data_IF_797487473980
#
_entry.id   IF_797487473980
#
_cell.length_a   1.000
_cell.length_b   1.000
_cell.length_c   1.000
_cell.angle_alpha   90.00
_cell.angle_beta   90.00
_cell.angle_gamma   90.00
#
_symmetry.space_group_name_H-M   'P 1'
#
loop_
_entity.id
_entity.type
_entity.pdbx_description
1 polymer ?
#
# COMPACT_ATOMS: atom_id res chain seq x y z
N UNK A 1 -36.99 14.21 16.36
CA UNK A 1 -35.58 14.91 16.23
C UNK A 1 -34.44 13.93 17.27
N UNK A 2 -34.74 13.33 18.45
CA UNK A 2 -34.05 12.17 19.23
C UNK A 2 -33.86 11.19 18.55
N UNK A 3 -34.78 10.22 17.72
CA UNK A 3 -34.39 9.19 17.28
C UNK A 3 -33.77 9.83 16.13
N UNK A 4 -33.65 10.50 15.24
CA UNK A 4 -32.80 10.69 14.56
C UNK A 4 -31.20 10.70 14.93
N UNK A 5 -31.00 11.51 16.00
CA UNK A 5 -29.78 11.72 16.29
C UNK A 5 -29.26 10.58 16.90
N UNK A 6 -29.87 9.64 17.41
CA UNK A 6 -29.06 8.27 18.08
C UNK A 6 -29.01 7.67 16.24
N UNK A 7 -29.60 7.16 15.43
CA UNK A 7 -29.71 6.64 13.80
C UNK A 7 -28.30 7.46 13.48
N UNK A 8 -28.24 8.58 13.76
CA UNK A 8 -26.80 9.07 12.93
C UNK A 8 -25.55 9.01 13.59
N UNK A 9 -25.40 8.57 15.09
CA UNK A 9 -24.73 7.97 15.43
C UNK A 9 -24.21 6.65 15.12
N UNK A 10 -25.17 5.54 14.69
CA UNK A 10 -24.83 4.01 13.91
C UNK A 10 -24.74 4.67 12.61
N UNK A 11 -25.65 5.39 12.06
CA UNK A 11 -24.44 5.99 10.63
C UNK A 11 -23.83 6.48 10.22
N UNK A 12 -23.07 6.92 11.01
CA UNK A 12 -21.91 7.24 11.08
C UNK A 12 -20.92 6.65 11.85
N UNK A 13 -20.99 5.69 12.54
CA UNK A 13 -20.18 4.40 13.21
C UNK A 13 -20.15 3.65 11.76
N UNK A 14 -21.24 3.32 11.28
CA UNK A 14 -20.99 2.14 10.29
C UNK A 14 -20.45 2.46 8.82
N UNK A 15 -20.68 3.83 8.57
CA UNK A 15 -20.36 4.35 7.52
C UNK A 15 -18.26 4.42 7.38
N UNK A 16 -18.34 4.83 8.67
CA UNK A 16 -16.88 5.15 9.08
C UNK A 16 -16.08 3.50 9.38
N UNK A 17 -16.85 2.27 9.59
CA UNK A 17 -16.11 1.09 9.45
C UNK A 17 -16.06 0.64 7.87
N UNK A 18 -16.89 0.86 7.34
CA UNK A 18 -16.69 0.62 5.73
C UNK A 18 -16.06 1.31 4.96
N UNK A 19 -15.44 2.73 5.13
CA UNK A 19 -14.79 3.47 4.90
C UNK A 19 -13.18 3.25 4.94
N UNK A 20 -13.11 3.12 6.17
CA UNK A 20 -11.64 2.42 6.78
C UNK A 20 -11.24 1.24 6.19
N UNK A 21 -12.24 -0.05 6.48
CA UNK A 21 -12.25 -1.21 5.80
C UNK A 21 -12.08 -1.23 4.26
N UNK A 22 -12.35 -0.35 3.59
CA UNK A 22 -12.12 -0.14 2.12
C UNK A 22 -11.26 0.41 1.69
N UNK A 23 -10.69 1.23 2.77
CA UNK A 23 -9.38 2.10 2.52
C UNK A 23 -8.11 0.72 2.50
N UNK A 24 -8.08 0.31 3.76
CA UNK A 24 -7.47 -0.40 4.03
C UNK A 24 -7.31 -1.98 2.87
N UNK A 25 -8.40 -2.36 3.07
CA UNK A 25 -7.68 -3.28 1.67
C UNK A 25 -7.64 -2.86 0.03
N UNK A 26 -8.07 -1.95 -0.04
CA UNK A 26 -7.25 -1.15 -1.00
C UNK A 26 -5.97 -0.94 -1.30
N UNK A 27 -5.44 -0.37 -0.07
CA UNK A 27 -4.33 -0.12 0.26
C UNK A 27 -3.03 -1.35 0.25
N UNK A 28 -3.84 -2.52 0.95
CA UNK A 28 -3.38 -3.53 0.89
C UNK A 28 -3.06 -4.28 -0.67
N UNK A 29 -4.21 -4.10 -1.48
CA UNK A 29 -4.12 -4.87 -2.92
C UNK A 29 -3.85 -4.01 -3.43
N UNK A 30 -3.26 -2.62 -3.93
CA UNK A 30 -2.69 -1.71 -4.34
C UNK A 30 -0.95 -1.85 -4.36
N UNK A 31 -0.92 -2.05 -3.08
CA UNK A 31 1.17 -2.16 -2.60
C UNK A 31 0.95 -4.31 -3.25
N UNK A 32 0.06 -4.94 -3.23
CA UNK A 32 0.41 -6.24 -3.88
C UNK A 32 0.12 -6.38 -5.07
N UNK A 33 -0.57 -5.47 -5.75
CA UNK A 33 -0.19 -5.43 -7.77
C UNK A 33 0.66 -4.87 -7.61
N UNK A 34 1.34 -3.80 -7.17
CA UNK A 34 3.15 -3.07 -7.44
C UNK A 34 3.88 -4.02 -7.49
N UNK A 35 3.93 -4.70 -6.28
CA UNK A 35 4.93 -6.12 -6.25
C UNK A 35 5.00 -7.08 -6.93
N UNK A 36 3.80 -7.48 -7.28
CA UNK A 36 3.22 -8.27 -8.82
C UNK A 36 3.80 -7.84 -9.64
N UNK A 37 3.51 -6.51 -10.14
CA UNK A 37 4.11 -6.18 -11.23
C UNK A 37 5.76 -5.69 -11.14
N UNK A 38 6.54 -5.45 -10.57
CA UNK A 38 7.53 -5.65 -10.20
C UNK A 38 8.70 -6.94 -10.85
N UNK A 39 7.57 -8.24 -10.02
CA UNK A 39 8.28 -9.48 -9.91
C UNK A 39 8.36 -9.90 -8.26
N UNK A 40 7.83 -10.96 -8.31
CA UNK A 40 8.00 -11.87 -7.10
C UNK A 40 9.15 -12.19 -6.30
N UNK A 41 10.01 -12.74 -7.27
CA UNK A 41 11.76 -13.25 -7.15
C UNK A 41 12.97 -12.30 -7.23
N UNK A 42 12.64 -11.14 -6.97
CA UNK A 42 13.32 -10.20 -6.27
C UNK A 42 14.43 -9.69 -5.59
N UNK A 43 15.66 -9.83 -5.51
CA UNK A 43 16.36 -9.28 -4.85
C UNK A 43 17.39 -8.01 -4.98
N UNK A 44 17.49 -7.33 -3.46
CA UNK A 44 18.45 -5.96 -4.58
C UNK A 44 20.00 -5.89 -3.33
N UNK A 45 20.93 -5.77 -3.85
CA UNK A 45 21.80 -5.59 -2.87
C UNK A 45 22.23 -4.21 -2.86
N UNK A 46 22.29 -3.72 -2.03
CA UNK A 46 22.71 -2.16 -1.48
C UNK A 46 23.95 -2.04 -0.49
N UNK A 47 24.75 -1.16 -1.19
CA UNK A 47 25.84 -0.47 0.25
C UNK A 47 25.21 -0.66 1.62
N UNK A 48 25.55 -1.20 2.62
CA UNK A 48 25.68 -0.91 4.05
C UNK A 48 25.38 0.56 4.55
N UNK A 49 24.95 0.44 5.79
CA UNK A 49 24.95 1.56 6.93
C UNK A 49 26.04 1.23 7.64
N UNK A 50 26.91 2.82 7.58
CA UNK A 50 27.94 2.56 8.56
C UNK A 50 27.55 2.84 10.15
N UNK A 51 27.40 2.44 11.02
CA UNK A 51 27.46 3.05 12.25
C UNK A 51 28.79 3.64 13.09
N UNK A 52 28.90 5.03 12.84
CA UNK A 52 29.77 5.29 12.83
C UNK A 52 29.59 6.17 14.41
N UNK A 53 30.29 5.44 15.49
CA UNK A 53 30.31 6.25 17.08
C UNK A 53 28.84 6.09 17.67
N UNK A 54 27.97 5.37 17.18
CA UNK A 54 26.11 5.69 17.25
C UNK A 54 25.45 6.31 16.48
N UNK A 55 26.16 6.62 15.48
CA UNK A 55 25.51 7.82 14.57
C UNK A 55 25.45 7.14 13.41
N UNK A 56 23.98 6.51 13.26
CA UNK A 56 23.63 6.13 11.72
C UNK A 56 23.98 6.96 10.22
N UNK A 57 25.16 6.48 9.90
CA UNK A 57 25.00 7.43 8.36
C UNK A 57 24.16 7.00 7.41
N UNK A 58 22.80 7.36 7.49
CA UNK A 58 21.97 7.15 6.35
C UNK A 58 22.38 6.44 5.24
N UNK A 59 21.43 5.22 4.48
CA UNK A 59 22.01 4.08 3.46
C UNK A 59 22.65 4.97 2.69
N UNK A 60 23.83 3.81 2.33
CA UNK A 60 24.81 4.82 0.83
C UNK A 60 25.81 5.12 1.52
N UNK A 61 26.63 5.47 2.26
CA UNK A 61 27.48 5.99 2.91
C UNK A 61 29.10 5.00 3.05
N UNK A 62 28.71 4.05 2.69
CA UNK A 62 29.62 2.83 2.23
C UNK A 62 29.51 2.99 0.54
N UNK A 63 31.02 3.21 0.03
CA UNK A 63 31.30 2.61 -1.57
C UNK A 63 31.72 1.18 -1.47
N UNK A 64 30.91 0.00 -1.10
CA UNK A 64 31.20 -1.34 -0.68
C UNK A 64 31.40 -2.42 -1.78
N UNK A 65 30.23 -1.51 -3.06
CA UNK A 65 29.73 -2.97 -4.15
C UNK A 65 31.19 -1.95 -5.07
N UNK A 66 31.47 -3.40 -5.62
CA UNK A 66 32.36 -3.21 -6.96
C UNK A 66 31.17 -3.82 -8.58
N UNK A 67 31.86 -4.02 -9.77
CA UNK A 67 31.63 -4.73 -10.19
C UNK A 67 31.70 -5.99 -10.11
N UNK A 68 32.88 -6.11 -9.65
CA UNK A 68 34.08 -7.90 -9.54
C UNK A 68 32.64 -8.45 -8.96
N UNK A 69 31.90 -7.87 -7.88
CA UNK A 69 30.94 -8.77 -6.77
C UNK A 69 29.41 -8.98 -7.92
N UNK A 70 28.98 -7.80 -8.55
CA UNK A 70 27.82 -8.48 -9.11
C UNK A 70 28.20 -9.57 -10.34
N UNK A 71 29.50 -9.71 -10.77
CA UNK A 71 30.19 -10.94 -11.57
C UNK A 71 30.72 -12.08 -10.82
N UNK A 72 30.76 -12.12 -9.69
CA UNK A 72 30.85 -12.71 -8.67
C UNK A 72 29.55 -13.84 -8.51
N UNK A 73 28.77 -12.79 -7.92
CA UNK A 73 27.14 -13.56 -7.87
C UNK A 73 26.71 -14.05 -8.84
N UNK A 74 26.74 -13.24 -10.31
CA UNK A 74 25.90 -14.32 -11.65
C UNK A 74 27.21 -15.71 -11.77
N UNK A 75 28.24 -15.95 -11.29
CA UNK A 75 29.62 -16.78 -11.54
C UNK A 75 29.03 -18.33 -10.51
N UNK A 76 28.69 -17.61 -9.21
CA UNK A 76 28.90 -18.56 -8.25
C UNK A 76 27.70 -18.74 -6.92
N UNK A 77 26.26 -18.28 -7.76
CA UNK A 77 25.37 -18.13 -6.77
C UNK A 77 24.10 -19.05 -8.12
N UNK A 78 23.90 -20.45 -7.94
CA UNK A 78 23.07 -21.23 -8.72
C UNK A 78 21.94 -21.01 -8.41
N UNK A 79 21.19 -20.44 -7.30
CA UNK A 79 19.97 -19.81 -7.07
C UNK A 79 19.62 -18.53 -7.97
N UNK A 80 20.48 -18.01 -8.18
CA UNK A 80 20.02 -16.50 -9.44
C UNK A 80 20.13 -16.75 -10.67
N UNK A 81 19.06 -16.45 -11.34
CA UNK A 81 18.83 -16.48 -12.59
C UNK A 81 19.60 -14.95 -13.46
N UNK A 82 19.27 -13.51 -13.32
CA UNK A 82 20.12 -12.73 -13.59
C UNK A 82 20.85 -11.97 -12.71
N UNK A 83 21.89 -11.15 -13.20
CA UNK A 83 22.02 -9.91 -12.33
C UNK A 83 22.53 -8.85 -13.19
N UNK A 84 22.10 -7.72 -12.60
CA UNK A 84 22.28 -6.47 -13.22
C UNK A 84 22.83 -5.40 -12.23
N UNK A 85 24.31 -5.18 -12.25
CA UNK A 85 25.22 -3.57 -11.81
C UNK A 85 23.93 -2.73 -11.96
N UNK A 86 23.85 -1.85 -11.02
CA UNK A 86 23.32 -0.59 -11.24
C UNK A 86 23.84 0.73 -10.99
N UNK A 87 23.91 1.63 -11.00
CA UNK A 87 24.54 3.36 -11.18
C UNK A 87 23.68 4.09 -11.00
N UNK A 88 23.72 5.01 -9.92
CA UNK A 88 22.64 5.87 -9.84
C UNK A 88 23.48 7.45 -10.07
N UNK A 89 22.66 8.38 -11.14
CA UNK A 89 22.57 9.57 -11.64
C UNK A 89 21.86 10.61 -11.25
N UNK A 90 21.34 11.65 -10.55
CA UNK A 90 20.39 12.82 -11.33
C UNK A 90 21.09 13.53 -12.07
N UNK A 91 20.46 14.45 -13.06
CA UNK A 91 20.61 15.03 -14.31
C UNK A 91 19.63 15.82 -14.81
N UNK A 92 19.82 17.07 -15.16
CA UNK A 92 19.61 17.85 -16.31
C UNK A 92 19.32 17.20 -17.88
N UNK A 93 18.48 16.65 -18.25
CA UNK A 93 18.61 16.26 -20.23
C UNK A 93 17.97 16.83 -20.68
N UNK A 94 18.95 17.43 -22.14
CA UNK A 94 18.69 18.52 -22.95
C UNK A 94 18.12 17.80 -24.03
N UNK A 95 17.12 18.32 -25.16
CA UNK A 95 17.14 18.04 -26.59
C UNK A 95 15.83 19.26 -26.94
N UNK A 96 17.16 20.12 -28.28
CA UNK A 96 16.25 20.53 -28.71
C UNK A 96 16.79 22.05 -27.69
N UNK A 97 15.18 22.82 -27.38
CA UNK A 97 14.91 24.23 -26.51
C UNK A 97 14.50 23.54 -25.07
N UNK A 98 13.97 21.80 -25.25
CA UNK A 98 13.52 21.45 -23.95
C UNK A 98 14.67 20.96 -22.82
N UNK A 99 14.23 21.42 -21.49
CA UNK A 99 15.13 20.56 -20.29
C UNK A 99 14.44 20.02 -19.85
N UNK A 100 14.82 18.38 -19.08
CA UNK A 100 14.21 17.62 -18.07
C UNK A 100 15.06 17.31 -16.96
N UNK A 101 14.62 17.65 -15.86
CA UNK A 101 15.28 16.76 -14.65
C UNK A 101 14.58 15.14 -14.34
N UNK A 102 15.82 14.28 -14.46
CA UNK A 102 15.24 13.15 -13.93
C UNK A 102 16.27 12.11 -13.70
N UNK A 103 16.15 11.14 -13.17
CA UNK A 103 17.09 10.03 -12.65
C UNK A 103 17.90 9.60 -14.01
N UNK A 104 18.83 9.27 -13.99
CA UNK A 104 19.73 8.31 -14.82
C UNK A 104 20.38 7.17 -14.33
N UNK A 105 19.41 6.78 -14.75
CA UNK A 105 19.85 4.88 -14.11
C UNK A 105 21.02 3.64 -14.84
N UNK A 106 22.15 3.82 -14.70
CA UNK A 106 22.83 2.86 -15.21
C UNK A 106 22.68 1.36 -14.91
N UNK A 107 22.08 1.03 -16.02
CA UNK A 107 22.15 -0.65 -15.79
C UNK A 107 22.97 -2.06 -16.52
N UNK A 108 22.77 -3.02 -16.25
CA UNK A 108 22.95 -3.83 -17.15
C UNK A 108 22.03 -4.54 -18.46
N UNK A 109 22.90 -5.42 -19.27
CA UNK A 109 21.92 -5.69 -20.15
C UNK A 109 20.38 -6.97 -19.88
N UNK A 110 20.80 -7.28 -18.69
CA UNK A 110 19.93 -8.15 -18.03
C UNK A 110 18.37 -7.43 -17.19
N UNK A 111 18.93 -6.20 -17.60
CA UNK A 111 17.81 -5.21 -16.49
C UNK A 111 16.28 -5.06 -16.99
N UNK A 112 15.37 -4.92 -18.43
CA UNK A 112 14.25 -5.41 -18.47
C UNK A 112 13.56 -6.45 -18.28
N UNK A 113 14.70 -8.01 -18.26
CA UNK A 113 14.27 -9.54 -17.71
C UNK A 113 13.69 -9.03 -16.15
N UNK A 114 15.17 -9.04 -15.74
CA UNK A 114 15.05 -8.24 -13.86
C UNK A 114 13.79 -8.03 -13.25
N UNK A 115 13.68 -6.87 -14.81
CA UNK A 115 12.54 -5.55 -13.81
C UNK A 115 11.22 -6.76 -14.21
N UNK A 116 11.11 -7.10 -15.33
CA UNK A 116 9.48 -7.41 -16.20
C UNK A 116 9.39 -6.00 -16.79
N UNK A 117 10.14 -5.63 -17.57
CA UNK A 117 9.78 -4.29 -18.22
C UNK A 117 9.82 -4.22 -19.77
N UNK A 118 8.86 -4.22 -20.54
CA UNK A 118 8.86 -4.20 -21.76
C UNK A 118 9.81 -2.85 -22.62
N UNK A 119 10.54 -3.05 -23.37
CA UNK A 119 10.47 -1.42 -24.31
C UNK A 119 9.37 -1.56 -25.21
N UNK A 120 8.81 -0.35 -25.35
CA UNK A 120 7.99 -0.31 -26.38
C UNK A 120 8.06 0.14 -28.13
N UNK A 121 8.79 0.41 -27.55
CA UNK A 121 9.38 1.01 -29.07
C UNK A 121 11.31 1.06 -29.31
N UNK A 122 11.68 0.75 -30.24
CA UNK A 122 12.99 0.41 -30.30
C UNK A 122 13.89 -0.62 -30.04
N UNK A 123 15.06 -0.83 -29.19
CA UNK A 123 15.64 -1.91 -28.62
C UNK A 123 16.83 -1.03 -27.83
N UNK A 124 16.66 -2.39 -26.58
CA UNK A 124 17.38 -2.66 -25.28
C UNK A 124 18.90 -2.24 -25.67
N UNK A 125 19.90 -2.09 -25.06
CA UNK A 125 21.27 -1.88 -24.84
C UNK A 125 21.95 -3.84 -24.60
N UNK A 126 22.61 -4.26 -25.32
CA UNK A 126 22.95 -5.42 -25.57
C UNK A 126 24.91 -5.53 -24.17
N UNK A 127 25.29 -6.44 -24.21
CA UNK A 127 26.21 -6.56 -23.08
C UNK A 127 27.32 -5.90 -23.74
N UNK A 128 27.40 -6.04 -25.12
CA UNK A 128 28.63 -5.28 -25.83
C UNK A 128 28.33 -3.99 -25.62
N UNK A 129 27.69 -3.28 -26.07
CA UNK A 129 27.68 -1.95 -25.56
C UNK A 129 27.48 -1.46 -23.96
N UNK A 130 27.34 -2.47 -23.03
CA UNK A 130 27.59 -1.95 -21.57
C UNK A 130 28.98 -2.19 -21.68
N UNK A 131 30.06 -3.20 -22.12
CA UNK A 131 31.27 -3.48 -21.72
C UNK A 131 31.85 -1.85 -22.56
N UNK A 132 31.69 -1.51 -23.51
CA UNK A 132 32.26 -0.85 -24.63
C UNK A 132 32.14 0.70 -23.90
N UNK A 133 31.19 0.74 -23.17
CA UNK A 133 31.01 2.20 -22.02
C UNK A 133 30.06 2.82 -23.15
N UNK A 134 29.03 2.41 -24.18
CA UNK A 134 28.38 2.97 -24.91
C UNK A 134 27.73 3.89 -24.80
N UNK A 135 27.58 5.23 -25.69
CA UNK A 135 26.45 6.83 -25.14
C UNK A 135 25.21 6.43 -25.61
N UNK A 136 24.73 5.60 -25.16
CA UNK A 136 23.11 4.84 -26.07
C UNK A 136 22.44 5.16 -24.44
N UNK A 137 21.15 5.65 -24.32
CA UNK A 137 20.01 5.27 -23.27
C UNK A 137 18.37 4.92 -24.39
N UNK A 138 17.73 4.55 -23.28
CA UNK A 138 16.18 3.75 -23.16
C UNK A 138 15.95 5.03 -22.46
N UNK A 139 14.40 5.82 -23.11
CA UNK A 139 13.79 6.24 -21.82
C UNK A 139 12.99 5.91 -21.33
N UNK A 140 12.01 6.42 -20.24
CA UNK A 140 10.80 6.18 -19.86
C UNK A 140 9.84 7.01 -20.32
N UNK A 141 8.72 6.72 -20.23
CA UNK A 141 7.70 6.75 -21.31
C UNK A 141 7.19 9.04 -20.62
N UNK A 142 7.59 9.34 -19.48
CA UNK A 142 7.10 10.54 -19.12
C UNK A 142 8.56 11.47 -19.29
N UNK A 143 9.76 11.02 -19.53
CA UNK A 143 11.11 11.34 -20.39
C UNK A 143 10.64 12.01 -21.57
N UNK A 144 10.27 10.92 -22.40
CA UNK A 144 9.79 10.94 -23.60
C UNK A 144 8.72 11.94 -23.94
N UNK A 145 7.51 11.74 -23.33
CA UNK A 145 6.59 12.66 -23.57
C UNK A 145 7.16 14.32 -23.42
N UNK A 146 7.70 14.41 -22.01
CA UNK A 146 8.30 15.74 -21.65
C UNK A 146 9.38 16.61 -22.56
N UNK A 147 10.18 15.47 -23.39
CA UNK A 147 11.16 16.12 -24.53
C UNK A 147 10.65 16.27 -26.02
N UNK A 148 10.16 15.03 -25.95
CA UNK A 148 9.66 14.82 -27.79
C UNK A 148 8.55 14.88 -27.89
N UNK A 149 7.60 14.69 -26.76
CA UNK A 149 6.22 14.94 -27.17
C UNK A 149 5.38 14.05 -28.16
N UNK A 150 4.90 14.15 -29.48
CA UNK A 150 4.83 13.87 -30.36
C UNK A 150 5.74 13.11 -31.37
N UNK A 151 7.43 13.65 -31.24
CA UNK A 151 8.12 13.16 -31.85
C UNK A 151 8.93 11.93 -31.65
N UNK A 152 9.06 11.38 -32.82
CA UNK A 152 10.26 9.57 -32.54
C UNK A 152 11.38 10.21 -32.05
N UNK A 153 11.64 9.80 -30.93
CA UNK A 153 12.64 9.56 -29.77
C UNK A 153 13.89 8.85 -30.85
N UNK A 154 13.56 8.13 -31.43
CA UNK A 154 14.49 6.75 -31.33
C UNK A 154 15.92 7.31 -32.54
N UNK A 155 16.94 6.92 -32.00
CA UNK A 155 18.22 8.08 -33.21
C UNK A 155 18.58 9.15 -33.09
N UNK A 156 17.82 9.73 -32.01
CA UNK A 156 18.02 11.25 -31.92
C UNK A 156 18.76 11.45 -30.71
N UNK A 157 19.77 12.42 -30.53
CA UNK A 157 20.78 12.51 -29.63
C UNK A 157 20.22 13.71 -28.66
N UNK A 158 20.09 13.27 -27.31
CA UNK A 158 20.19 13.75 -26.01
C UNK A 158 21.37 14.38 -25.38
N UNK A 159 21.55 15.48 -24.80
CA UNK A 159 22.38 15.81 -24.17
C UNK A 159 22.51 15.30 -22.40
N UNK A 160 22.95 14.89 -21.50
CA UNK A 160 22.86 14.46 -19.76
C UNK A 160 24.47 14.95 -19.50
N UNK A 161 24.36 15.92 -18.86
CA UNK A 161 25.34 16.60 -18.33
C UNK A 161 26.30 17.14 -19.09
N UNK A 162 26.26 17.87 -20.62
CA UNK A 162 26.76 18.13 -21.18
C UNK A 162 27.29 16.97 -22.69
N UNK A 163 26.72 15.98 -22.22
CA UNK A 163 27.48 14.54 -22.93
C UNK A 163 26.35 14.10 -24.03
N UNK A 164 26.96 14.00 -24.90
CA UNK A 164 25.40 13.02 -26.08
C UNK A 164 25.27 11.67 -26.02
N UNK A 165 23.87 11.39 -25.61
CA UNK A 165 23.65 10.01 -25.58
C UNK A 165 22.68 10.07 -26.74
N UNK A 166 23.02 9.17 -27.36
CA UNK A 166 21.75 8.27 -28.91
C UNK A 166 20.76 7.35 -28.09
N UNK A 167 19.45 7.90 -28.29
CA UNK A 167 18.12 7.45 -27.92
C UNK A 167 18.31 6.12 -28.86
N UNK A 168 17.96 4.98 -28.23
CA UNK A 168 18.05 3.50 -28.98
C UNK A 168 16.67 2.90 -28.62
N UNK A 169 15.61 3.19 -27.40
CA UNK A 169 14.50 2.49 -27.35
C UNK A 169 13.82 3.57 -26.33
N UNK A 170 12.46 3.24 -25.92
CA UNK A 170 11.45 3.86 -25.79
C UNK A 170 11.13 2.36 -24.04
N UNK A 171 10.52 2.62 -22.87
CA UNK A 171 10.14 1.92 -22.08
C UNK A 171 8.69 1.83 -22.63
N UNK A 172 8.03 0.75 -22.08
CA UNK A 172 6.51 0.38 -22.05
C UNK A 172 6.10 1.57 -20.41
N UNK A 173 5.17 2.48 -20.77
CA UNK A 173 4.38 2.93 -19.69
C UNK A 173 3.61 2.09 -18.70
N UNK A 174 4.42 2.36 -17.17
CA UNK A 174 3.60 1.78 -16.03
C UNK A 174 2.82 2.42 -15.13
N UNK A 175 3.51 3.97 -15.58
CA UNK A 175 2.04 4.75 -14.66
C UNK A 175 2.97 5.33 -13.18
N UNK A 176 2.25 5.94 -12.56
CA UNK A 176 2.70 6.78 -11.96
C UNK A 176 2.54 5.14 -10.11
N UNK A 177 3.81 6.01 -9.40
CA UNK A 177 4.40 4.77 -8.06
C UNK A 177 3.54 5.35 -6.77
N UNK A 178 2.17 5.71 -7.26
CA UNK A 178 1.86 6.15 -5.76
C UNK A 178 2.72 6.98 -4.43
N UNK A 179 2.99 7.94 -4.90
CA UNK A 179 3.61 8.92 -3.52
C UNK A 179 5.29 9.37 -4.09
N UNK A 180 5.83 8.16 -4.43
CA UNK A 180 6.80 8.21 -4.48
C UNK A 180 7.78 8.56 -5.96
N UNK A 181 7.02 9.03 -6.82
CA UNK A 181 6.97 9.87 -7.86
C UNK A 181 6.62 8.96 -9.32
N UNK A 182 7.02 9.33 -10.58
CA UNK A 182 6.46 8.23 -11.82
C UNK A 182 7.75 7.29 -11.84
N UNK A 183 7.55 5.96 -11.87
CA UNK A 183 8.41 5.34 -12.50
C UNK A 183 8.76 5.29 -13.76
N UNK A 184 8.06 5.89 -14.63
CA UNK A 184 8.60 6.35 -16.01
C UNK A 184 9.00 7.45 -16.32
N UNK A 185 9.66 8.33 -14.76
CA UNK A 185 10.93 9.34 -15.33
C UNK A 185 12.04 9.12 -14.67
N UNK A 186 12.50 8.17 -15.67
CA UNK A 186 13.95 7.84 -15.47
C UNK A 186 14.59 7.55 -16.89
N UNK A 187 15.42 7.55 -17.60
CA UNK A 187 16.45 7.38 -18.82
C UNK A 187 17.68 5.87 -17.98
N UNK A 188 17.34 4.69 -18.82
CA UNK A 188 18.13 3.84 -18.57
C UNK A 188 19.63 3.92 -19.31
N UNK A 189 21.09 3.36 -18.64
CA UNK A 189 22.20 3.75 -19.77
C UNK A 189 22.99 3.04 -19.29
N UNK A 190 24.02 2.15 -20.27
CA UNK A 190 24.44 1.34 -19.55
C UNK A 190 25.37 1.59 -18.12
N UNK A 191 25.57 1.02 -17.21
CA UNK A 191 26.06 1.42 -15.94
C UNK A 191 27.64 1.59 -15.96
N UNK A 192 28.34 1.29 -16.57
CA UNK A 192 29.90 1.26 -17.29
C UNK A 192 29.81 2.82 -17.66
N UNK A 193 28.79 3.58 -18.19
CA UNK A 193 28.83 4.43 -19.24
C UNK A 193 28.24 5.91 -17.92
N UNK A 194 27.01 5.25 -16.90
CA UNK A 194 27.21 6.07 -16.10
C UNK A 194 28.22 6.37 -15.01
N UNK A 195 28.81 5.45 -14.85
CA UNK A 195 29.64 5.21 -13.89
C UNK A 195 31.09 6.35 -14.20
N UNK A 196 31.35 5.63 -15.37
CA UNK A 196 32.46 6.58 -15.81
C UNK A 196 32.24 8.10 -16.37
N UNK A 197 31.20 8.35 -16.84
CA UNK A 197 30.91 9.72 -17.48
C UNK A 197 30.06 10.52 -16.83
N UNK A 198 28.80 9.89 -15.99
CA UNK A 198 28.24 10.85 -15.24
C UNK A 198 28.48 10.84 -13.30
N UNK A 199 28.86 9.77 -12.74
CA UNK A 199 29.20 9.46 -11.85
C UNK A 199 30.63 9.74 -11.26
N UNK A 200 31.21 9.79 -12.22
CA UNK A 200 32.51 9.75 -12.04
C UNK A 200 33.47 9.15 -10.45
N UNK A 201 32.51 7.81 -10.72
CA UNK A 201 33.07 7.01 -9.52
C UNK A 201 32.97 5.84 -9.97
N UNK A 202 33.70 4.38 -9.45
CA UNK A 202 33.72 3.52 -9.39
C UNK A 202 32.99 2.00 -8.78
N UNK A 203 32.17 2.64 -7.86
CA UNK A 203 31.28 1.86 -7.03
C UNK A 203 30.06 1.99 -7.72
N UNK A 204 29.25 0.60 -6.94
CA UNK A 204 27.73 0.29 -7.36
C UNK A 204 26.77 1.31 -6.71
N UNK A 205 25.96 1.35 -7.18
CA UNK A 205 24.43 2.07 -6.04
C UNK A 205 23.99 0.99 -5.74
N UNK A 206 23.82 -0.50 -6.19
CA UNK A 206 23.31 -1.26 -6.04
C UNK A 206 23.51 -2.62 -6.77
N UNK A 207 23.35 -3.37 -6.85
CA UNK A 207 23.06 -5.03 -7.92
C UNK A 207 21.31 -5.52 -7.98
N UNK A 208 20.81 -5.56 -8.89
CA UNK A 208 19.38 -5.80 -8.95
C UNK A 208 19.65 -7.63 -9.82
N UNK A 209 18.75 -8.40 -8.72
CA UNK A 209 19.54 -9.84 -8.88
C UNK A 209 17.54 -10.33 -9.00
N UNK A 210 17.75 -11.12 -10.39
CA UNK A 210 16.78 -12.36 -10.39
C UNK A 210 16.83 -13.64 -9.64
N UNK A 211 16.01 -13.81 -8.81
CA UNK A 211 16.88 -15.45 -8.44
C UNK A 211 15.46 -16.46 -9.15
N UNK A 212 15.68 -17.48 -9.46
CA UNK A 212 15.71 -18.57 -10.11
C UNK A 212 14.21 -18.76 -10.17
N UNK A 213 13.27 -19.01 -8.69
CA UNK A 213 12.64 -18.72 -8.78
C UNK A 213 11.75 -18.78 -6.99
N UNK A 214 10.39 -17.34 -6.94
CA UNK A 214 10.40 -17.51 -5.59
C UNK A 214 10.50 -18.48 -4.34
N UNK A 215 10.30 -19.56 -4.82
CA UNK A 215 11.13 -21.11 -4.07
C UNK A 215 12.42 -20.70 -3.21
N UNK A 216 13.07 -20.85 -4.10
CA UNK A 216 14.74 -20.43 -3.65
C UNK A 216 15.36 -18.92 -3.56
N UNK A 217 14.20 -17.94 -3.22
CA UNK A 217 14.62 -16.63 -2.63
C UNK A 217 15.50 -16.47 -2.27
N UNK A 218 15.22 -17.38 -0.69
CA UNK A 218 15.80 -17.48 0.94
C UNK A 218 17.10 -17.56 0.49
N UNK A 219 17.09 -18.97 -0.17
CA UNK A 219 18.94 -19.81 -0.66
C UNK A 219 19.58 -18.49 -1.37
N UNK A 220 18.74 -18.09 -2.72
CA UNK A 220 19.39 -16.98 -3.65
C UNK A 220 19.98 -15.88 -1.92
N UNK A 221 19.00 -15.52 -1.58
CA UNK A 221 20.00 -14.25 -0.51
C UNK A 221 20.85 -14.90 0.34
N UNK A 222 21.09 -16.48 1.10
CA UNK A 222 21.71 -16.72 2.08
C UNK A 222 23.13 -16.50 0.85
N UNK A 223 22.76 -17.47 -0.34
CA UNK A 223 24.17 -17.58 -1.17
C UNK A 223 25.20 -16.29 -1.09
N UNK A 224 24.41 -15.02 -1.71
CA UNK A 224 24.85 -13.19 -2.08
C UNK A 224 25.36 -13.28 -0.50
N UNK A 225 24.98 -13.41 0.64
CA UNK A 225 25.60 -12.79 1.70
C UNK A 225 26.86 -13.67 1.98
N UNK A 226 26.47 -15.02 1.85
CA UNK A 226 27.57 -15.47 2.60
C UNK A 226 29.29 -15.10 1.53
N UNK A 227 28.70 -15.35 0.22
CA UNK A 227 29.75 -15.33 -1.08
C UNK A 227 30.41 -13.47 -0.75
N UNK A 228 29.88 -12.72 -0.58
CA UNK A 228 29.86 -10.79 -0.59
C UNK A 228 30.56 -11.08 1.36
N UNK A 229 30.44 -11.67 2.08
CA UNK A 229 31.31 -11.73 3.69
C UNK A 229 32.63 -12.49 3.22
N UNK A 230 32.82 -13.39 2.25
CA UNK A 230 33.66 -13.93 2.12
C UNK A 230 34.62 -12.88 1.18
N UNK A 231 33.90 -12.24 -0.06
CA UNK A 231 34.78 -11.16 -0.59
C UNK A 231 35.07 -10.10 0.30
N UNK A 232 34.19 -9.53 0.35
CA UNK A 232 34.22 -8.32 1.30
C UNK A 232 35.91 -8.45 2.33
N UNK A 233 35.89 -9.83 2.83
CA UNK A 233 36.48 -10.23 4.41
C UNK A 233 36.16 -9.88 5.74
N UNK A 234 34.87 -9.96 5.65
CA UNK A 234 34.20 -9.58 6.98
C UNK A 234 34.32 -10.44 8.25
N UNK A 235 34.90 -10.07 9.12
CA UNK A 235 35.10 -11.33 10.50
C UNK A 235 33.38 -11.36 10.48
N UNK A 236 33.92 -12.48 10.90
CA UNK A 236 32.30 -13.41 11.92
C UNK A 236 31.90 -12.57 12.98
N UNK A 237 30.67 -12.44 13.37
CA UNK A 237 30.21 -11.50 14.32
C UNK A 237 30.38 -9.81 13.43
N UNK A 238 30.76 -9.52 12.57
CA UNK A 238 30.93 -8.37 12.18
C UNK A 238 29.57 -7.86 11.27
N UNK A 239 29.61 -6.62 11.64
CA UNK A 239 28.26 -6.13 10.62
C UNK A 239 28.54 -5.99 9.25
N UNK A 240 27.63 -6.23 7.94
CA UNK A 240 28.01 -6.26 7.04
C UNK A 240 27.99 -4.90 6.09
N UNK A 241 28.79 -4.92 5.37
CA UNK A 241 29.05 -3.41 4.59
C UNK A 241 28.27 -3.47 3.40
N UNK A 242 27.35 -4.54 3.37
CA UNK A 242 26.63 -4.07 2.44
C UNK A 242 24.81 -4.51 2.88
N UNK A 243 23.79 -4.99 2.07
CA UNK A 243 22.78 -5.35 2.85
C UNK A 243 21.61 -6.14 1.63
N UNK A 244 20.94 -7.19 1.48
CA UNK A 244 20.45 -7.96 0.47
C UNK A 244 19.07 -8.30 1.21
N UNK A 245 18.59 -7.33 0.63
CA UNK A 245 17.10 -7.28 0.71
C UNK A 245 16.14 -8.01 -0.57
N UNK A 246 15.31 -8.52 0.33
CA UNK A 246 14.21 -9.18 -0.43
C UNK A 246 12.99 -8.67 -0.89
N UNK A 247 12.47 -8.34 -2.05
CA UNK A 247 11.38 -7.73 -2.02
C UNK A 247 10.13 -8.43 -1.60
N UNK A 248 9.90 -9.35 -1.12
CA UNK A 248 9.28 -10.04 -0.16
C UNK A 248 8.75 -9.81 1.07
N UNK A 249 9.88 -9.70 1.90
CA UNK A 249 9.93 -9.12 2.68
C UNK A 249 9.90 -8.04 3.04
N UNK A 250 10.11 -6.88 2.38
CA UNK A 250 9.55 -5.56 1.84
C UNK A 250 7.80 -5.21 1.87
N UNK A 251 7.21 -6.21 0.71
CA UNK A 251 5.83 -6.28 0.73
C UNK A 251 5.13 -6.84 2.24
N UNK A 252 6.24 -7.86 2.69
CA UNK A 252 5.54 -8.53 3.85
C UNK A 252 5.32 -7.42 5.33
N UNK A 253 6.31 -6.67 5.31
CA UNK A 253 6.21 -5.67 6.24
C UNK A 253 5.41 -4.59 6.23
N UNK A 254 5.47 -3.90 4.85
CA UNK A 254 3.70 -3.23 4.62
C UNK A 254 2.74 -3.79 4.68
N UNK A 255 2.59 -5.14 4.36
CA UNK A 255 1.11 -5.82 4.81
C UNK A 255 1.12 -5.71 6.31
N UNK A 256 1.94 -6.10 6.54
CA UNK A 256 2.01 -5.85 8.54
C UNK A 256 1.27 -4.61 8.98
N UNK A 257 2.34 -3.51 8.39
CA UNK A 257 1.88 -2.50 8.98
C UNK A 257 0.59 -1.98 8.56
N UNK A 258 0.21 -2.12 7.37
CA UNK A 258 -1.09 -1.32 6.89
C UNK A 258 -2.17 -2.44 8.11
N UNK A 259 -1.94 -4.22 8.52
CA UNK A 259 -2.56 -4.54 9.02
C UNK A 259 -2.78 -3.92 10.64
N UNK A 260 -1.62 -3.45 11.42
CA UNK A 260 -1.95 -2.54 12.51
C UNK A 260 -2.55 -1.61 11.84
N UNK A 261 -2.32 -0.97 11.18
CA UNK A 261 -3.11 0.31 10.76
C UNK A 261 -4.52 0.11 10.74
N UNK A 262 -4.96 -0.80 9.83
CA UNK A 262 -6.78 -1.23 9.71
C UNK A 262 -7.43 -1.73 10.96
N UNK A 263 -5.95 -2.51 11.96
CA UNK A 263 -6.48 -2.55 13.64
C UNK A 263 -6.94 -1.06 14.39
N UNK A 264 -6.04 -0.37 14.23
CA UNK A 264 -6.45 1.24 14.90
C UNK A 264 -7.30 1.70 14.57
N UNK A 265 -7.73 1.39 12.82
CA UNK A 265 -8.98 1.94 12.57
C UNK A 265 -10.06 1.71 12.96
N UNK A 266 -9.65 0.07 13.18
CA UNK A 266 -11.37 -0.97 13.37
C UNK A 266 -11.55 -0.45 14.70
N UNK A 267 -10.34 0.06 15.25
CA UNK A 267 -10.45 0.08 17.08
C UNK A 267 -10.98 1.39 17.36
N UNK A 268 -11.23 2.60 16.64
CA UNK A 268 -11.66 3.61 16.49
C UNK A 268 -13.17 3.50 16.06
N UNK A 269 -13.42 2.95 15.50
CA UNK A 269 -14.84 2.87 14.65
C UNK A 269 -15.47 1.75 15.48
N UNK A 270 -15.10 0.98 16.63
CA UNK A 270 -15.93 0.37 17.17
C UNK A 270 -16.67 0.92 18.06
N UNK A 271 -15.97 2.12 18.66
CA UNK A 271 -15.78 3.08 19.74
C UNK A 271 -16.73 3.83 19.30
N UNK A 272 -17.01 4.38 17.95
CA UNK A 272 -17.80 5.31 17.53
C UNK A 272 -19.33 4.39 17.55
N UNK A 273 -19.14 3.02 17.05
CA UNK A 273 -20.31 2.15 17.07
C UNK A 273 -20.94 2.09 18.00
N UNK A 274 -20.39 1.80 19.48
CA UNK A 274 -20.62 1.39 20.87
C UNK A 274 -21.57 3.13 21.57
N UNK A 275 -20.54 3.81 20.65
CA UNK A 275 -21.56 5.69 21.37
C UNK A 275 -22.29 5.79 20.63
N UNK A 276 -22.61 5.25 19.17
CA UNK A 276 -24.17 4.97 18.44
C UNK A 276 -25.49 3.82 19.70
N UNK A 277 -24.41 2.85 19.95
CA UNK A 277 -25.53 1.81 20.74
C UNK A 277 -26.00 2.23 21.81
N UNK A 278 -25.13 3.49 23.17
CA UNK A 278 -25.81 3.69 23.90
C UNK A 278 -26.63 4.96 23.69
N UNK A 279 -26.32 5.42 22.38
CA UNK A 279 -27.53 6.19 22.04
C UNK A 279 -28.84 5.76 21.53
N UNK A 280 -28.98 4.33 21.55
CA UNK A 280 -29.81 3.69 21.38
C UNK A 280 -30.79 3.61 22.55
N UNK A 281 -29.96 2.72 23.55
CA UNK A 281 -30.45 2.70 24.98
C UNK A 281 -30.70 3.67 25.44
N UNK A 282 -30.63 4.72 24.80
CA UNK A 282 -31.05 5.90 25.80
C UNK A 282 -32.20 6.50 24.95
N UNK A 283 -32.79 6.62 23.91
CA UNK A 283 -33.61 6.05 23.33
C UNK A 283 -34.83 5.22 23.92
N UNK A 284 -34.14 4.23 23.90
CA UNK A 284 -35.34 3.11 24.11
C UNK A 284 -35.60 3.45 25.43
N UNK A 285 -34.87 3.67 26.49
CA UNK A 285 -35.17 3.90 27.78
C UNK A 285 -36.55 5.16 28.07
N UNK A 286 -36.25 6.21 27.34
CA UNK A 286 -37.13 7.30 27.30
C UNK A 286 -38.48 6.67 27.05
N UNK A 287 -38.20 6.13 25.42
CA UNK A 287 -39.23 5.26 24.47
C UNK A 287 -40.28 4.12 25.68
N UNK A 288 -39.62 4.06 26.59
CA UNK A 288 -39.85 2.82 27.80
C UNK A 288 -40.89 3.76 28.29
N UNK A 289 -40.05 4.90 29.48
CA UNK A 289 -40.69 5.41 29.99
C UNK A 289 -42.37 6.65 29.45
N UNK A 290 -41.87 7.25 28.26
CA UNK A 290 -43.38 7.59 27.59
C UNK A 290 -44.09 6.50 27.39
N UNK A 291 -44.47 5.47 26.92
CA UNK A 291 -45.12 4.45 26.62
C UNK A 291 -45.41 3.41 28.12
N UNK A 292 -45.04 3.37 29.04
CA UNK A 292 -45.36 2.94 30.67
C UNK A 292 -46.53 2.55 30.51
N UNK A 293 -48.10 3.16 30.58
CA UNK A 293 -49.50 2.56 30.66
C UNK A 293 -49.94 2.61 29.46
N UNK A 294 -49.21 2.58 28.18
CA UNK A 294 -49.44 1.60 27.11
C UNK A 294 -49.08 -0.14 27.55
N UNK A 295 -47.65 0.08 28.04
CA UNK A 295 -47.34 -1.62 28.49
C UNK A 295 -48.39 -1.88 29.39
N UNK A 296 -48.95 -1.23 30.58
CA UNK A 296 -49.28 -1.73 31.53
C UNK A 296 -51.15 -1.98 31.03
N UNK A 297 -51.61 -1.38 30.16
CA UNK A 297 -52.61 -1.95 29.46
C UNK A 297 -52.39 -3.43 28.70
N UNK A 298 -51.22 -3.71 28.07
CA UNK A 298 -51.39 -4.66 27.09
C UNK A 298 -50.78 -5.72 28.29
N UNK A 299 -50.13 -5.66 28.71
CA UNK A 299 -49.55 -6.57 30.18
C UNK A 299 -51.24 -7.08 31.05
N UNK A 300 -51.90 -6.08 31.74
CA UNK A 300 -53.34 -6.42 32.48
C UNK A 300 -54.40 -7.23 30.98
N UNK A 301 -54.11 -7.10 29.91
CA UNK A 301 -55.30 -7.25 29.30
C UNK A 301 -54.64 -9.38 28.72
N UNK A 302 -53.24 -9.36 29.18
CA UNK A 302 -52.82 -10.61 29.13
C UNK A 302 -51.45 -10.75 28.43
N UNK A 303 -50.95 -9.67 27.63
CA UNK A 303 -49.30 -10.15 27.09
C UNK A 303 -48.98 -10.20 28.16
N UNK A 304 -47.65 -10.98 28.02
CA UNK A 304 -46.58 -12.06 28.18
C UNK A 304 -45.06 -11.10 28.30
N UNK A 305 -44.22 -11.15 29.66
CA UNK A 305 -43.26 -10.41 29.61
C UNK A 305 -42.35 -10.73 28.39
N UNK A 306 -42.39 -11.55 27.83
CA UNK A 306 -41.54 -11.90 26.51
C UNK A 306 -42.21 -11.36 25.08
N UNK A 307 -43.31 -10.87 25.05
CA UNK A 307 -43.85 -10.23 23.68
C UNK A 307 -43.51 -9.16 23.92
N UNK A 308 -43.72 -8.11 24.97
CA UNK A 308 -43.07 -6.84 25.20
C UNK A 308 -41.61 -7.04 25.14
N UNK A 309 -40.83 -7.67 25.82
CA UNK A 309 -38.98 -7.88 25.93
C UNK A 309 -39.08 -8.00 24.29
N UNK A 310 -39.66 -9.17 23.54
CA UNK A 310 -39.98 -9.04 21.52
C UNK A 310 -39.84 -8.26 20.85
N UNK A 311 -40.68 -7.52 21.66
CA UNK A 311 -41.49 -6.06 20.87
C UNK A 311 -40.30 -5.11 20.73
N UNK A 312 -40.05 -4.44 22.00
CA UNK A 312 -38.79 -3.46 22.29
C UNK A 312 -37.94 -3.95 21.31
N UNK A 313 -37.15 -5.45 21.77
CA UNK A 313 -35.88 -5.80 21.09
C UNK A 313 -35.95 -5.88 19.32
N UNK A 314 -37.05 -6.00 18.87
CA UNK A 314 -37.41 -5.60 17.00
C UNK A 314 -37.42 -4.15 16.87
N UNK A 315 -38.05 -3.52 18.00
CA UNK A 315 -37.65 -1.77 17.70
C UNK A 315 -36.36 -1.51 17.46
N UNK A 316 -35.45 -1.73 18.50
CA UNK A 316 -34.11 -1.63 18.69
C UNK A 316 -33.36 -2.18 17.24
N UNK A 317 -33.63 -3.72 17.14
CA UNK A 317 -33.14 -3.80 15.99
C UNK A 317 -33.16 -3.34 14.67
N UNK A 318 -34.38 -2.91 14.40
CA UNK A 318 -35.06 -2.25 13.37
C UNK A 318 -34.30 -0.57 12.94
N UNK A 319 -34.30 0.07 14.07
CA UNK A 319 -33.54 1.01 14.39
C UNK A 319 -31.80 1.05 13.71
N UNK A 320 -31.48 0.29 14.36
CA UNK A 320 -29.90 -0.25 13.96
C UNK A 320 -30.22 -1.02 12.63
N UNK A 321 -30.38 -1.53 11.88
CA UNK A 321 -30.64 -2.08 10.51
C UNK A 321 -30.60 -1.01 9.76
N UNK A 322 -31.93 -0.04 10.00
CA UNK A 322 -31.84 1.05 9.31
C UNK A 322 -30.73 2.13 9.06
N UNK A 323 -30.36 2.15 10.25
CA UNK A 323 -29.42 3.31 10.60
C UNK A 323 -27.93 3.02 9.87
N UNK A 324 -27.63 1.52 9.84
CA UNK A 324 -26.59 0.45 9.69
C UNK A 324 -27.12 0.39 8.02
N UNK A 325 -28.15 0.54 7.49
CA UNK A 325 -28.37 -0.03 5.84
C UNK A 325 -28.14 1.72 5.61
N UNK A 326 -28.25 3.07 5.80
CA UNK A 326 -28.05 3.71 5.39
C UNK A 326 -26.55 3.73 5.75
N UNK A 327 -25.75 3.97 6.80
CA UNK A 327 -24.43 4.01 6.97
C UNK A 327 -24.01 3.36 6.18
N UNK A 328 -24.03 2.22 5.39
CA UNK A 328 -23.23 1.27 4.37
C UNK A 328 -23.36 1.93 2.94
N UNK A 329 -24.59 2.46 2.60
CA UNK A 329 -24.44 3.82 1.73
C UNK A 329 -23.96 5.05 1.59
N UNK A 330 -23.98 5.03 2.58
CA UNK A 330 -22.90 6.55 2.69
C UNK A 330 -21.46 6.34 2.85
N UNK A 331 -21.20 5.17 3.67
CA UNK A 331 -20.18 4.51 3.84
C UNK A 331 -19.47 4.16 2.03
N UNK A 332 -19.75 3.71 1.47
CA UNK A 332 -20.00 3.68 -0.34
C UNK A 332 -19.57 4.83 -0.98
N UNK A 333 -20.31 5.80 -0.52
CA UNK A 333 -20.84 6.65 -1.16
C UNK A 333 -19.37 7.46 -1.01
N UNK A 334 -19.32 7.79 0.39
CA UNK A 334 -17.81 8.42 0.71
C UNK A 334 -16.47 7.92 0.18
N UNK A 335 -16.10 6.59 0.20
CA UNK A 335 -15.28 5.49 -0.36
C UNK A 335 -15.37 6.17 -2.03
N UNK A 336 -16.34 6.25 -2.33
CA UNK A 336 -15.97 6.44 -3.96
C UNK A 336 -16.06 8.51 -4.31
N UNK A 337 -15.51 8.93 -3.23
CA UNK A 337 -15.88 10.00 -3.48
C UNK A 337 -14.04 10.54 -3.14
N UNK A 338 -13.55 9.69 -2.26
CA UNK A 338 -12.63 10.06 -1.79
C UNK A 338 -12.00 9.61 -2.90
N UNK A 339 -12.16 8.71 -3.47
CA UNK A 339 -10.95 8.23 -5.25
C UNK A 339 -11.20 9.17 -5.92
N UNK A 340 -12.26 10.22 -6.05
CA UNK A 340 -12.24 11.10 -7.02
C UNK A 340 -12.15 12.54 -6.58
N UNK A 341 -10.84 12.44 -5.40
CA UNK A 341 -10.40 14.15 -4.79
C UNK A 341 -9.06 13.80 -5.47
N UNK A 342 -8.70 14.51 -6.05
CA UNK A 342 -7.14 14.57 -7.16
C UNK A 342 -6.07 14.17 -6.24
N UNK A 343 -6.17 14.83 -4.76
CA UNK A 343 -5.28 14.88 -3.49
C UNK A 343 -4.89 13.12 -3.33
N UNK A 344 -6.13 12.52 -3.40
CA UNK A 344 -6.29 10.87 -2.96
C UNK A 344 -6.34 9.88 -3.94
N UNK A 345 -6.49 10.65 -5.26
CA UNK A 345 -6.63 9.72 -6.91
C UNK A 345 -5.79 8.35 -7.06
N UNK A 346 -4.70 8.31 -5.74
CA UNK A 346 -3.89 6.83 -6.29
C UNK A 346 -4.29 6.33 -4.98
N UNK A 347 -5.15 6.56 -4.04
CA UNK A 347 -5.68 5.23 -3.25
C UNK A 347 -6.99 4.96 -3.71
N UNK A 348 -6.13 3.62 -4.07
CA UNK A 348 -7.40 2.28 -4.05
C UNK A 348 -7.95 2.07 -2.57
N UNK A 349 -9.87 2.32 -3.19
CA UNK A 349 -10.61 1.67 -2.48
C UNK A 349 -11.24 0.81 -2.88
N UNK A 350 -11.20 -0.39 -1.87
CA UNK A 350 -11.97 -1.73 -2.19
C UNK A 350 -13.32 -1.79 -1.28
N UNK A 351 -14.33 -1.84 -1.43
CA UNK A 351 -15.53 -2.14 -1.04
C UNK A 351 -15.91 -3.56 -1.32
N UNK A 352 -15.31 -4.76 -0.48
CA UNK A 352 -15.54 -5.84 -0.56
C UNK A 352 -17.25 -6.45 -0.11
N UNK A 353 -17.63 -7.21 -0.77
CA UNK A 353 -19.00 -7.96 0.36
C UNK A 353 -18.95 -8.56 1.84
N UNK A 354 -17.55 -8.87 1.87
CA UNK A 354 -17.62 -8.89 3.30
C UNK A 354 -17.43 -8.00 4.32
N UNK A 355 -16.70 -6.67 3.94
CA UNK A 355 -16.60 -5.14 5.02
C UNK A 355 -18.21 -5.02 4.86
N UNK A 356 -18.94 -4.97 4.04
CA UNK A 356 -20.13 -4.89 3.85
C UNK A 356 -21.03 -5.71 5.21
N UNK A 357 -20.97 -6.90 4.82
CA UNK A 357 -21.70 -7.82 5.62
C UNK A 357 -21.05 -7.86 7.01
N UNK A 358 -19.72 -7.55 7.18
CA UNK A 358 -19.24 -7.31 8.90
C UNK A 358 -19.86 -5.71 9.43
N UNK A 359 -19.91 -4.88 8.74
CA UNK A 359 -20.86 -3.46 9.09
C UNK A 359 -22.04 -3.87 9.21
N UNK A 360 -22.85 -4.11 8.46
CA UNK A 360 -24.41 -4.78 8.73
C UNK A 360 -24.25 -5.85 10.11
N UNK A 361 -23.66 -6.80 10.15
CA UNK A 361 -23.87 -7.76 11.50
C UNK A 361 -23.36 -6.57 12.86
N UNK A 362 -22.46 -6.17 12.77
CA UNK A 362 -22.45 -5.00 13.92
C UNK A 362 -23.05 -4.33 13.86
N UNK A 363 -23.64 -3.80 13.33
CA UNK A 363 -24.68 -2.86 13.51
C UNK A 363 -25.98 -3.67 14.51
N UNK A 364 -26.35 -4.76 13.85
CA UNK A 364 -27.60 -5.86 13.82
C UNK A 364 -27.13 -6.04 15.46
N UNK A 365 -25.82 -6.24 15.94
CA UNK A 365 -25.19 -6.58 17.04
C UNK A 365 -25.36 -5.56 18.34
N UNK A 366 -25.14 -4.58 18.15
CA UNK A 366 -24.88 -3.25 19.11
C UNK A 366 -26.53 -3.01 19.15
N UNK A 367 -27.40 -2.96 18.29
CA UNK A 367 -29.11 -3.22 18.40
C UNK A 367 -29.30 -4.32 19.12
N UNK A 368 -28.77 -5.06 19.12
CA UNK A 368 -29.41 -6.04 20.15
C UNK A 368 -28.85 -6.30 21.97
N UNK A 369 -27.33 -5.79 21.34
CA UNK A 369 -27.01 -5.80 23.02
C UNK A 369 -27.41 -4.11 23.61
N UNK A 370 -27.20 -3.48 23.19
CA UNK A 370 -27.98 -2.09 23.68
C UNK A 370 -29.57 -1.94 23.67
N UNK A 371 -30.20 -2.59 23.14
CA UNK A 371 -31.79 -2.36 22.81
C UNK A 371 -32.22 -3.47 24.17
N UNK A 372 -31.33 -4.97 24.58
CA UNK A 372 -31.73 -5.33 25.16
C UNK A 372 -32.14 -5.18 26.84
N UNK A 373 -31.41 -3.88 27.07
CA UNK A 373 -31.65 -3.93 28.72
C UNK A 373 -32.79 -3.01 29.09
N UNK A 374 -33.39 -1.63 28.00
CA UNK A 374 -34.08 -1.46 27.68
C UNK A 374 -35.46 -2.53 27.64
N UNK A 375 -35.48 -2.96 26.74
CA UNK A 375 -36.30 -4.54 26.37
C UNK A 375 -37.05 -5.06 27.77
N UNK A 376 -35.56 -5.81 28.39
CA UNK A 376 -35.60 -5.90 29.84
C UNK A 376 -36.65 -5.45 30.59
N UNK A 377 -36.22 -3.92 31.08
CA UNK A 377 -36.67 -3.29 31.79
C UNK A 377 -38.53 -3.16 31.43
N UNK A 378 -38.34 -2.86 30.25
CA UNK A 378 -40.16 -2.50 29.96
C UNK A 378 -40.58 -4.22 30.25
N UNK A 379 -40.35 -4.96 29.76
CA UNK A 379 -41.06 -6.46 30.48
C UNK A 379 -41.12 -6.89 31.89
N UNK A 380 -40.27 -5.92 32.45
CA UNK A 380 -40.81 -6.56 33.97
C UNK A 380 -41.88 -5.15 35.01
N UNK A 381 -42.42 -4.13 34.39
CA UNK A 381 -42.78 -3.31 34.70
C UNK A 381 -44.32 -4.12 35.47
N UNK A 382 -44.50 -3.76 36.66
CA UNK A 382 -45.47 -4.29 37.08
C UNK A 382 -46.67 -3.38 36.47
N UNK A 383 -47.33 -4.16 36.31
CA UNK A 383 -49.13 -3.61 35.36
C UNK A 383 -50.07 -2.65 36.25
N UNK A 384 -50.20 -2.94 37.51
CA UNK A 384 -50.69 -1.67 38.69
C UNK A 384 -49.98 -0.76 38.39
N UNK A 385 -48.55 -0.39 38.81
CA UNK A 385 -48.20 0.50 38.95
C UNK A 385 -47.45 1.30 37.43
N UNK A 386 -47.89 0.68 36.70
CA UNK A 386 -48.10 1.18 35.23
C UNK A 386 -48.95 2.17 35.01
N UNK A 387 -50.34 1.61 35.05
CA UNK A 387 -51.11 1.84 35.12
C UNK A 387 -51.46 3.35 36.09
N UNK A 388 -51.17 3.71 37.35
CA UNK A 388 -50.80 4.15 38.61
C UNK A 388 -49.94 5.82 38.04
N UNK A 389 -49.10 5.29 37.05
CA UNK A 389 -48.02 6.75 36.73
C UNK A 389 -48.73 7.76 35.78
N UNK A 390 -48.69 8.69 36.14
CA UNK A 390 -49.22 10.39 35.51
C UNK A 390 -48.00 10.59 34.60
#
# INVERSE_FOLDING_TARGET
>A
MRSFLTALGIIIGVGAVIAMVSIGEGAKKGIQDRFASMGTNLLFVSPGSRNVRGVRTGGGGWQSLEIGDAEAIEENCDAVMYVSPSASSRAQVIYGNKNWNTSIQGTGDKYPEIRSWEVESGTYFDEGLVRSAAKVCVLGADVKDNLFETEDPIGKIIRIKKIPFRVIGVFKRRGESGGFGSRDDMIAAPYTTVMRRLSGNDYLSSIDIRAVSTKRLEEAQMQIEELLRVRHRIAPGSEDDFEVRNMADVSEAFAESTKTMTLLLASIASISLLVGGIGIMNIMLVSVTERIREIGIRMAVGAREKDILLQFLIEAIMLSVMGGGIGVLLGISASRLVRKISMFSNIETLVTPQSVLLAFFSAAAVGIFFGFYPARKASKLDPIEALRYE
#
